data_IF_710677727688
#
_entry.id   IF_710677727688
#
_cell.length_a   1.000
_cell.length_b   1.000
_cell.length_c   1.000
_cell.angle_alpha   90.00
_cell.angle_beta   90.00
_cell.angle_gamma   90.00
#
_symmetry.space_group_name_H-M   'P 1'
#
loop_
_entity.id
_entity.type
_entity.pdbx_description
1 polymer ?
#
# COMPACT_ATOMS: atom_id res chain seq x y z
N UNK A 1 -0.03 -12.62 -31.29
CA UNK A 1 0.10 -13.89 -31.47
C UNK A 1 0.10 -14.50 -33.20
N UNK A 2 1.52 -14.40 -33.26
CA UNK A 2 1.79 -14.30 -34.54
C UNK A 2 1.98 -16.38 -34.81
N UNK A 3 1.91 -16.38 -36.23
CA UNK A 3 2.01 -17.41 -36.71
C UNK A 3 2.91 -17.70 -37.79
N UNK A 4 4.09 -18.72 -37.52
CA UNK A 4 5.09 -19.01 -38.18
C UNK A 4 4.97 -20.10 -38.73
N UNK A 5 5.11 -20.45 -40.44
CA UNK A 5 5.10 -21.64 -41.30
C UNK A 5 6.05 -22.35 -41.15
N UNK A 6 6.22 -23.20 -40.14
CA UNK A 6 7.45 -24.48 -40.45
C UNK A 6 7.24 -25.46 -41.24
N UNK A 7 8.30 -26.21 -41.56
CA UNK A 7 8.83 -27.27 -42.38
C UNK A 7 8.25 -28.39 -41.86
N UNK A 8 8.10 -29.30 -42.46
CA UNK A 8 8.11 -31.42 -41.65
C UNK A 8 8.82 -31.29 -41.30
N UNK A 9 10.47 -30.87 -41.84
CA UNK A 9 11.36 -31.43 -40.79
C UNK A 9 11.63 -30.58 -39.57
N UNK A 10 11.60 -29.30 -39.42
CA UNK A 10 11.44 -28.20 -38.06
C UNK A 10 10.51 -29.31 -37.11
N UNK A 11 8.95 -29.64 -37.56
CA UNK A 11 7.95 -30.15 -36.90
C UNK A 11 8.41 -31.18 -36.29
N UNK A 12 9.31 -32.25 -36.93
CA UNK A 12 9.81 -33.57 -36.55
C UNK A 12 10.89 -33.05 -35.22
N UNK A 13 11.96 -32.24 -35.74
CA UNK A 13 12.58 -31.36 -34.80
C UNK A 13 12.09 -31.21 -33.37
N UNK A 14 10.98 -30.34 -33.51
CA UNK A 14 10.44 -30.02 -32.01
C UNK A 14 8.90 -30.24 -31.86
N UNK A 15 9.13 -31.13 -31.44
CA UNK A 15 7.43 -32.31 -31.53
C UNK A 15 6.86 -31.26 -30.45
N UNK A 16 5.36 -30.74 -30.53
CA UNK A 16 4.44 -30.52 -29.85
C UNK A 16 4.03 -31.57 -28.51
N UNK A 17 4.18 -30.76 -27.35
CA UNK A 17 3.61 -31.17 -25.77
C UNK A 17 4.76 -31.86 -25.22
N UNK A 18 5.63 -31.62 -25.62
CA UNK A 18 7.08 -32.06 -24.30
C UNK A 18 7.49 -30.92 -23.70
N UNK A 19 6.76 -29.84 -23.73
CA UNK A 19 7.52 -28.59 -23.09
C UNK A 19 8.00 -28.07 -24.31
N UNK A 20 7.68 -26.87 -23.97
CA UNK A 20 8.41 -25.93 -25.14
C UNK A 20 10.42 -25.61 -25.00
N UNK A 21 10.97 -26.00 -25.69
CA UNK A 21 12.30 -24.91 -25.27
C UNK A 21 12.12 -23.56 -24.88
N UNK A 22 13.52 -22.89 -24.43
CA UNK A 22 13.56 -21.56 -24.42
C UNK A 22 12.77 -21.13 -25.79
N UNK A 23 11.66 -19.49 -25.58
CA UNK A 23 11.08 -19.11 -26.80
C UNK A 23 12.35 -18.35 -27.69
N UNK A 24 12.49 -19.10 -29.19
CA UNK A 24 13.11 -18.40 -30.02
C UNK A 24 14.41 -17.21 -29.72
N UNK A 25 15.10 -17.07 -28.99
CA UNK A 25 15.63 -15.57 -28.54
C UNK A 25 15.93 -14.47 -30.09
N UNK A 26 15.86 -15.03 -31.40
CA UNK A 26 16.27 -14.14 -32.47
C UNK A 26 14.55 -13.54 -32.82
N UNK A 27 14.87 -12.05 -32.44
CA UNK A 27 15.96 -11.59 -32.27
C UNK A 27 15.85 -10.89 -30.82
N UNK A 28 16.97 -11.17 -30.37
CA UNK A 28 17.45 -10.78 -28.68
C UNK A 28 16.43 -9.38 -28.47
N UNK A 29 15.45 -8.99 -28.18
CA UNK A 29 14.81 -8.05 -27.40
C UNK A 29 15.80 -7.55 -25.96
N UNK A 30 16.15 -6.31 -25.95
CA UNK A 30 16.73 -5.77 -24.86
C UNK A 30 15.34 -5.51 -23.75
N UNK A 31 15.80 -6.14 -22.22
CA UNK A 31 14.63 -6.14 -21.39
C UNK A 31 14.57 -4.50 -21.06
N UNK A 32 13.06 -4.33 -21.24
CA UNK A 32 12.45 -3.24 -21.11
C UNK A 32 12.95 -2.23 -19.81
N UNK A 33 13.34 -1.01 -19.87
CA UNK A 33 13.62 -0.21 -19.09
C UNK A 33 12.22 0.15 -18.16
N UNK A 34 12.19 -1.44 -16.83
CA UNK A 34 11.16 -1.09 -16.02
C UNK A 34 11.30 -0.25 -14.42
N UNK A 35 10.77 0.70 -14.36
CA UNK A 35 10.75 1.21 -12.84
C UNK A 35 11.00 -0.23 -12.24
N UNK A 36 11.64 -0.40 -10.49
CA UNK A 36 11.89 -0.85 -9.38
C UNK A 36 10.82 -1.15 -8.71
N UNK A 37 9.96 0.05 -9.34
CA UNK A 37 8.73 0.00 -8.00
C UNK A 37 7.44 -0.72 -9.12
N UNK A 38 7.54 -1.23 -10.07
CA UNK A 38 6.33 -1.58 -10.67
C UNK A 38 5.76 -2.85 -10.59
N UNK A 39 6.20 -3.87 -9.52
CA UNK A 39 5.60 -4.87 -8.90
C UNK A 39 5.19 -5.30 -7.26
N UNK A 40 5.31 -4.14 -6.51
CA UNK A 40 4.84 -4.41 -5.09
C UNK A 40 2.94 -4.32 -5.25
N UNK A 41 2.14 -5.01 -5.37
CA UNK A 41 1.14 -4.59 -5.33
C UNK A 41 0.62 -4.70 -4.17
N UNK A 42 1.34 -4.90 -2.94
CA UNK A 42 1.29 -4.01 -1.68
C UNK A 42 1.63 -2.80 -0.82
N UNK A 43 3.13 -2.19 -1.52
CA UNK A 43 4.02 -1.38 -1.11
C UNK A 43 3.09 -0.14 -1.59
N UNK A 44 2.44 -0.03 -2.83
CA UNK A 44 1.95 0.81 -3.78
C UNK A 44 0.75 1.49 -2.70
N UNK A 45 0.02 0.53 -2.16
CA UNK A 45 -1.40 0.84 -1.27
C UNK A 45 -0.43 1.74 0.02
N UNK A 46 0.27 0.82 0.79
CA UNK A 46 1.38 1.58 1.39
C UNK A 46 1.80 2.77 1.19
N UNK A 47 2.47 3.60 1.18
CA UNK A 47 2.66 4.63 0.47
C UNK A 47 1.73 5.48 0.08
N UNK A 48 0.48 5.33 -0.84
CA UNK A 48 -0.51 5.82 -0.79
C UNK A 48 -1.20 6.45 0.62
N UNK A 49 -1.27 5.06 1.27
CA UNK A 49 -2.09 5.39 2.68
C UNK A 49 -1.28 6.13 3.75
N UNK A 50 -0.14 5.65 3.58
CA UNK A 50 0.71 7.47 4.29
C UNK A 50 0.52 8.51 3.71
N UNK A 51 0.53 8.27 2.25
CA UNK A 51 0.52 10.22 2.02
C UNK A 51 -1.45 10.57 2.40
N UNK A 52 -2.06 9.53 2.53
CA UNK A 52 -3.48 10.36 2.80
C UNK A 52 -3.39 10.36 4.52
N UNK A 53 -3.19 9.65 4.98
CA UNK A 53 -3.16 9.52 6.44
C UNK A 53 -2.63 10.74 7.18
N UNK A 54 -1.90 11.12 6.65
CA UNK A 54 -0.75 11.84 7.43
C UNK A 54 -1.09 13.39 6.89
N UNK A 55 -1.55 13.69 5.98
CA UNK A 55 -2.35 14.91 5.12
C UNK A 55 -3.47 15.15 6.46
N UNK A 56 -4.62 13.93 6.54
CA UNK A 56 -5.38 14.56 7.57
C UNK A 56 -5.65 14.33 9.26
N UNK A 57 -4.80 13.13 9.45
CA UNK A 57 -4.86 12.74 10.83
C UNK A 57 -3.70 14.05 11.58
N UNK A 58 -2.63 14.88 11.26
CA UNK A 58 -2.09 16.10 11.58
C UNK A 58 -3.63 16.99 12.45
N UNK A 59 -4.33 17.23 11.96
CA UNK A 59 -5.36 18.12 12.37
C UNK A 59 -6.51 17.34 13.33
N UNK A 60 -7.12 16.14 13.34
CA UNK A 60 -6.99 15.04 14.02
C UNK A 60 -6.25 14.99 15.53
N UNK A 61 -4.87 14.89 15.25
CA UNK A 61 -4.39 14.47 16.16
C UNK A 61 -4.16 16.20 17.44
N UNK A 62 -3.95 16.80 16.93
CA UNK A 62 -4.29 18.64 17.23
C UNK A 62 -5.19 18.21 18.56
N UNK A 63 -6.94 18.61 17.35
CA UNK A 63 -7.83 18.63 18.27
C UNK A 63 -8.21 17.74 18.80
N UNK A 64 -7.90 16.42 18.74
CA UNK A 64 -7.43 14.89 20.13
C UNK A 64 -6.84 15.70 21.20
N UNK A 65 -5.69 15.89 21.19
CA UNK A 65 -4.71 16.65 21.89
C UNK A 65 -5.43 17.62 22.64
N UNK A 66 -6.11 18.84 22.52
CA UNK A 66 -6.66 19.74 22.83
C UNK A 66 -7.69 19.44 23.89
N UNK A 67 -8.76 18.22 23.58
CA UNK A 67 -10.09 17.86 24.06
C UNK A 67 -9.61 17.11 24.88
N UNK A 68 -8.21 16.08 25.01
CA UNK A 68 -7.78 15.52 26.20
C UNK A 68 -7.44 16.85 27.75
N UNK A 69 -6.47 17.02 27.03
CA UNK A 69 -6.23 18.92 27.67
C UNK A 69 -7.21 19.52 28.54
N UNK A 70 -8.38 20.08 27.59
CA UNK A 70 -9.67 20.86 28.04
C UNK A 70 -10.37 19.44 28.85
N UNK A 71 -10.23 18.40 28.51
CA UNK A 71 -11.39 17.62 29.72
C UNK A 71 -10.71 16.62 30.79
N UNK A 72 -9.26 16.98 31.24
CA UNK A 72 -8.35 16.98 32.10
C UNK A 72 -8.37 18.33 33.28
N UNK A 73 -8.62 19.66 32.44
CA UNK A 73 -8.74 20.79 33.32
C UNK A 73 -9.95 20.55 34.15
N UNK A 74 -11.36 20.20 33.25
CA UNK A 74 -12.53 19.90 33.95
C UNK A 74 -12.71 18.68 34.73
N UNK A 75 -12.14 17.47 34.84
CA UNK A 75 -11.81 16.89 36.04
C UNK A 75 -11.38 17.31 37.24
N UNK A 76 -10.21 17.55 36.44
CA UNK A 76 -9.06 18.73 37.79
C UNK A 76 -9.87 19.39 38.71
N UNK A 77 -10.89 20.45 38.18
CA UNK A 77 -11.49 21.49 38.73
C UNK A 77 -12.63 20.72 39.33
N UNK A 78 -13.58 20.05 39.02
CA UNK A 78 -14.77 18.55 39.51
C UNK A 78 -14.08 18.47 40.57
N UNK A 79 -12.96 17.63 40.90
CA UNK A 79 -12.18 16.86 42.00
C UNK A 79 -11.64 17.75 43.09
N UNK A 80 -11.06 19.08 42.45
CA UNK A 80 -10.85 20.15 43.54
C UNK A 80 -11.71 21.16 44.11
N UNK A 81 -12.86 20.82 43.70
CA UNK A 81 -14.41 21.50 44.58
C UNK A 81 -14.25 20.82 46.18
N UNK A 82 -14.50 21.32 46.88
CA UNK A 82 -14.32 21.00 48.21
C UNK A 82 -16.61 20.68 48.31
N UNK A 83 -16.09 19.49 49.33
CA UNK A 83 -17.08 18.80 49.44
C UNK A 83 -18.68 20.13 49.90
N UNK A 84 -17.86 20.44 51.22
CA UNK A 84 -18.88 21.70 51.34
C UNK A 84 -19.45 22.49 50.78
N UNK A 85 -19.05 22.87 49.25
CA UNK A 85 -20.07 23.39 48.01
C UNK A 85 -21.01 22.43 47.29
N UNK A 86 -20.77 21.66 47.62
CA UNK A 86 -21.81 20.47 47.08
C UNK A 86 -22.89 20.24 47.79
N UNK A 87 -22.70 20.60 49.19
CA UNK A 87 -24.12 20.25 50.15
C UNK A 87 -24.66 21.42 50.18
N UNK A 88 -24.26 22.54 49.60
CA UNK A 88 -24.91 24.19 49.42
C UNK A 88 -26.19 24.04 47.96
N UNK A 89 -25.56 23.03 46.99
CA UNK A 89 -26.43 23.55 45.94
C UNK A 89 -27.63 22.19 45.75
#
# INVERSE_FOLDING_TARGET
MELELITKAEAELRPAGRGQDEPNDNPHLDPPKRPETSFFWFTSPWKTFKFIIWKKFKKIFIITLVVLLLGLLLVLFIYSVPVSFLEVI
#
